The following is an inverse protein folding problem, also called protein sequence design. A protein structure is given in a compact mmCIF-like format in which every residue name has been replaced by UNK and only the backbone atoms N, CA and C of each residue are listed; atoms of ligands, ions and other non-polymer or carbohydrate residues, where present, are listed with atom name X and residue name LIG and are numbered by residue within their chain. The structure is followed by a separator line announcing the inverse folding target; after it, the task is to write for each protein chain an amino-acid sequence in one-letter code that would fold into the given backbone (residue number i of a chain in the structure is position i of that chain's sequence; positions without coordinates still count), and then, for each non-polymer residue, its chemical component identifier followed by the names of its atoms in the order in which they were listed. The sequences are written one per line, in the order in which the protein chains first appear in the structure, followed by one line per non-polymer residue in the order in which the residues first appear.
data_IF_100694853194
#
_entry.id   IF_100694853194
#
_cell.length_a   1.000
_cell.length_b   1.000
_cell.length_c   1.000
_cell.angle_alpha   90.00
_cell.angle_beta   90.00
_cell.angle_gamma   90.00
#
_symmetry.space_group_name_H-M   'P 1'
#
loop_
_entity.id
_entity.type
_entity.pdbx_description
1 polymer ?
#
# COMPACT_ATOMS: atom_id res chain seq x y z
N UNK A 1 -27.61 3.14 17.69
CA UNK A 1 -26.09 3.05 17.68
C UNK A 1 -25.96 1.76 18.22
N UNK A 2 -26.50 1.22 19.15
CA UNK A 2 -25.89 -0.20 19.49
C UNK A 2 -26.10 -1.96 18.32
N UNK A 3 -27.47 -1.79 17.99
CA UNK A 3 -27.89 -2.98 16.60
C UNK A 3 -26.89 -2.38 15.38
N UNK A 4 -26.36 -1.39 14.80
CA UNK A 4 -25.61 -0.99 14.01
C UNK A 4 -24.00 -1.73 14.77
N UNK A 5 -23.36 -1.47 15.54
CA UNK A 5 -22.64 -2.06 15.86
C UNK A 5 -22.37 -3.45 16.23
N UNK A 6 -23.63 -4.45 16.36
CA UNK A 6 -23.68 -5.73 16.68
C UNK A 6 -23.76 -6.53 15.18
N UNK A 7 -24.46 -5.40 14.13
CA UNK A 7 -24.71 -6.03 12.48
C UNK A 7 -23.04 -5.83 12.48
N UNK A 8 -22.09 -4.99 12.49
CA UNK A 8 -20.56 -5.00 11.86
C UNK A 8 -20.01 -6.36 12.61
N UNK A 9 -20.35 -6.52 13.97
CA UNK A 9 -19.51 -7.20 14.41
C UNK A 9 -19.89 -8.70 14.18
N UNK A 10 -21.12 -8.98 13.47
CA UNK A 10 -21.91 -9.85 13.10
C UNK A 10 -21.06 -10.58 11.90
N UNK A 11 -20.88 -9.46 11.30
CA UNK A 11 -20.24 -9.52 9.52
C UNK A 11 -18.74 -9.30 9.39
N UNK A 12 -17.70 -9.21 10.30
CA UNK A 12 -16.44 -9.10 10.45
C UNK A 12 -15.77 -10.44 9.68
N UNK A 13 -16.56 -11.61 9.49
CA UNK A 13 -15.93 -12.34 8.85
C UNK A 13 -16.25 -12.25 7.68
N UNK A 14 -17.32 -11.43 7.08
CA UNK A 14 -17.19 -11.14 5.57
C UNK A 14 -16.21 -10.11 4.95
N UNK A 15 -15.12 -9.35 5.75
CA UNK A 15 -14.09 -9.27 5.27
C UNK A 15 -13.03 -9.76 4.59
N UNK A 16 -12.88 -9.75 3.48
CA UNK A 16 -11.95 -10.28 2.49
C UNK A 16 -10.76 -9.79 1.86
N UNK A 17 -11.33 -8.67 1.51
CA UNK A 17 -9.93 -8.20 1.17
C UNK A 17 -8.63 -7.62 2.33
N UNK A 18 -7.63 -7.50 1.52
CA UNK A 18 -5.90 -7.42 2.38
C UNK A 18 -6.54 -5.95 3.16
N UNK A 19 -5.94 -6.54 4.39
CA UNK A 19 -5.94 -5.01 5.20
C UNK A 19 -4.36 -5.32 5.99
N UNK A 20 -4.36 -3.85 6.80
CA UNK A 20 -3.61 -3.81 7.91
C UNK A 20 -4.60 -2.50 8.93
N UNK A 21 -4.18 -3.59 9.89
CA UNK A 21 -5.31 -2.78 11.24
C UNK A 21 -3.58 -2.16 12.45
N UNK A 22 -3.98 -1.15 12.72
CA UNK A 22 -2.83 -0.13 13.49
C UNK A 22 -3.37 0.23 14.63
N UNK A 23 -3.05 0.07 16.11
CA UNK A 23 -3.61 0.00 16.74
C UNK A 23 -3.07 0.61 18.38
N UNK A 24 -3.31 1.89 19.40
CA UNK A 24 -2.49 2.28 20.10
C UNK A 24 -2.78 1.79 21.39
N UNK A 25 -1.67 1.12 22.06
CA UNK A 25 -1.86 -0.12 22.97
C UNK A 25 -2.65 0.91 24.74
N UNK A 26 -2.00 1.68 25.04
CA UNK A 26 -2.69 2.44 25.85
C UNK A 26 -4.15 3.66 25.14
N UNK A 27 -4.85 3.18 24.16
CA UNK A 27 -5.96 3.88 23.64
C UNK A 27 -7.05 3.63 24.60
N UNK A 28 -7.71 5.05 25.35
CA UNK A 28 -8.41 4.61 25.80
C UNK A 28 -9.78 5.36 25.67
N UNK A 29 -9.73 5.69 24.69
CA UNK A 29 -11.45 5.63 23.30
C UNK A 29 -11.82 4.55 22.81
N UNK A 30 -11.05 3.93 22.18
CA UNK A 30 -11.44 2.56 21.65
C UNK A 30 -10.72 1.67 21.87
N UNK A 31 -11.51 0.41 22.43
CA UNK A 31 -10.81 -1.11 23.19
C UNK A 31 -9.58 -1.92 22.03
N UNK A 32 -8.28 -1.89 22.45
CA UNK A 32 -7.38 -2.80 21.36
C UNK A 32 -7.80 -4.18 21.11
N UNK A 33 -8.87 -4.47 21.80
CA UNK A 33 -9.79 -5.74 21.92
C UNK A 33 -10.74 -5.87 20.21
N UNK A 34 -11.23 -5.18 20.40
CA UNK A 34 -12.20 -5.07 19.10
C UNK A 34 -10.97 -4.84 17.65
N UNK A 35 -10.09 -4.20 17.65
CA UNK A 35 -9.18 -4.62 16.74
C UNK A 35 -8.70 -6.08 16.24
N UNK A 36 -8.58 -6.23 17.83
CA UNK A 36 -8.12 -8.18 17.73
C UNK A 36 -8.98 -9.21 16.98
N UNK A 37 -10.43 -9.02 17.44
CA UNK A 37 -11.56 -9.48 17.06
C UNK A 37 -11.66 -9.43 15.24
N UNK A 38 -11.55 -8.46 15.41
CA UNK A 38 -11.31 -7.88 13.68
C UNK A 38 -10.68 -9.02 13.26
N UNK A 39 -9.05 -8.70 13.66
CA UNK A 39 -8.13 -9.34 12.94
C UNK A 39 -8.69 -10.88 12.96
N UNK A 40 -9.18 -11.29 13.95
CA UNK A 40 -9.30 -12.95 14.43
C UNK A 40 -10.23 -13.49 13.06
N UNK A 41 -11.47 -12.42 13.33
CA UNK A 41 -12.44 -12.89 12.65
C UNK A 41 -12.34 -13.20 11.14
N UNK A 42 -11.84 -11.58 10.47
CA UNK A 42 -11.84 -11.58 9.09
C UNK A 42 -11.70 -12.65 8.17
N UNK A 43 -12.50 -13.14 7.50
CA UNK A 43 -11.57 -14.32 6.31
C UNK A 43 -10.57 -13.16 4.87
N UNK A 44 -10.14 -12.47 5.57
CA UNK A 44 -9.09 -11.89 4.76
C UNK A 44 -7.50 -12.90 5.36
N UNK A 45 -7.37 -13.85 3.89
CA UNK A 45 -5.75 -14.27 4.00
C UNK A 45 -4.42 -13.72 4.24
N UNK A 46 -4.63 -12.32 3.50
CA UNK A 46 -3.71 -11.04 3.69
C UNK A 46 -4.06 -10.06 4.92
N UNK A 47 -3.92 -10.29 6.03
CA UNK A 47 -4.61 -9.54 6.95
C UNK A 47 -2.65 -9.26 7.92
N UNK A 48 -3.06 -8.16 8.62
CA UNK A 48 -1.69 -7.60 9.11
C UNK A 48 -2.47 -6.84 10.58
N UNK A 49 -1.68 -7.22 11.62
CA UNK A 49 -2.21 -6.24 13.05
C UNK A 49 -1.16 -6.09 13.61
N UNK A 50 -0.59 -4.58 13.80
CA UNK A 50 0.12 -3.96 14.73
C UNK A 50 0.03 -3.37 16.20
N UNK A 51 0.13 -3.23 17.11
CA UNK A 51 -0.20 -3.09 18.14
C UNK A 51 1.01 -2.06 18.52
N UNK A 52 0.98 -0.86 19.04
CA UNK A 52 2.02 0.57 19.35
C UNK A 52 2.24 0.54 20.93
N UNK A 53 2.71 -0.13 21.92
CA UNK A 53 2.74 -0.26 23.06
C UNK A 53 2.70 1.32 23.16
N UNK A 54 2.00 2.15 24.57
CA UNK A 54 2.26 3.24 25.10
C UNK A 54 1.81 4.60 23.73
N UNK A 55 1.41 4.20 22.82
CA UNK A 55 0.39 4.82 22.50
C UNK A 55 -1.11 4.69 22.51
N UNK A 56 -1.53 6.68 21.93
CA UNK A 56 -2.66 6.67 22.17
C UNK A 56 -3.72 6.30 20.84
N UNK A 57 -5.08 7.23 20.80
CA UNK A 57 -5.72 6.52 19.50
C UNK A 57 -5.52 7.35 18.62
N UNK A 58 -4.46 8.48 18.83
CA UNK A 58 -4.19 9.20 17.32
C UNK A 58 -2.94 9.10 16.85
N UNK A 59 -2.77 7.72 16.30
CA UNK A 59 -1.50 7.40 16.01
C UNK A 59 -0.83 8.14 14.73
N UNK A 60 -1.34 9.18 13.61
CA UNK A 60 -0.98 9.62 13.05
C UNK A 60 -1.10 11.10 13.08
N UNK A 61 -1.35 11.60 14.27
CA UNK A 61 -1.34 12.89 14.25
C UNK A 61 -0.97 13.85 16.29
N UNK A 62 -1.44 12.89 17.03
CA UNK A 62 -1.74 12.92 18.29
C UNK A 62 -0.58 12.44 19.45
N UNK A 63 0.46 11.88 18.20
CA UNK A 63 1.73 11.31 18.83
C UNK A 63 2.78 12.00 19.19
N UNK A 64 4.11 11.58 19.74
CA UNK A 64 5.51 12.42 19.20
C UNK A 64 5.53 12.38 17.79
N UNK A 65 6.28 13.06 17.17
CA UNK A 65 6.03 13.04 15.73
C UNK A 65 7.58 11.62 15.47
N UNK A 66 8.51 11.10 16.25
CA UNK A 66 9.27 9.92 16.24
C UNK A 66 7.85 8.62 16.17
N UNK A 67 7.10 8.73 17.13
CA UNK A 67 6.26 7.79 16.87
C UNK A 67 5.26 7.42 15.55
N UNK A 68 4.91 8.84 14.82
CA UNK A 68 3.96 9.35 14.29
C UNK A 68 5.00 8.52 12.97
N UNK A 69 6.37 9.23 12.52
CA UNK A 69 7.03 8.94 11.55
C UNK A 69 7.26 6.99 11.61
N UNK A 70 7.32 6.47 12.97
CA UNK A 70 7.46 4.74 12.97
C UNK A 70 6.28 4.29 11.75
N UNK A 71 4.84 4.95 12.71
CA UNK A 71 3.57 4.03 12.21
C UNK A 71 3.18 4.84 10.69
N UNK A 72 3.84 5.76 9.91
CA UNK A 72 3.86 6.11 8.55
C UNK A 72 4.68 5.16 7.79
N UNK A 73 5.92 4.96 8.46
CA UNK A 73 6.61 3.78 7.55
C UNK A 73 6.45 2.68 7.85
N UNK A 74 5.90 2.14 8.73
CA UNK A 74 4.82 0.17 8.73
C UNK A 74 3.91 0.45 7.86
N UNK A 75 2.95 1.52 7.59
CA UNK A 75 1.89 1.60 6.11
C UNK A 75 2.31 1.58 5.22
N UNK A 76 3.53 2.67 4.81
CA UNK A 76 4.15 2.71 3.61
C UNK A 76 4.31 1.40 3.01
N UNK A 77 5.46 0.79 3.75
CA UNK A 77 6.21 -0.33 3.65
C UNK A 77 4.92 -1.49 3.91
N UNK A 78 3.99 -1.46 4.40
CA UNK A 78 2.60 -2.70 3.86
C UNK A 78 2.08 -2.35 2.51
N UNK A 79 2.00 -1.65 2.22
CA UNK A 79 1.77 -0.56 0.94
C UNK A 79 2.28 -0.93 0.04
N UNK A 80 3.32 -0.79 0.01
CA UNK A 80 4.62 -0.66 -1.12
C UNK A 80 4.93 -2.64 -1.53
N UNK A 81 4.88 -3.45 0.04
CA UNK A 81 4.94 -4.39 -0.71
C UNK A 81 3.75 -5.82 -1.51
N UNK A 82 2.21 -4.76 -1.64
CA UNK A 82 1.40 -5.31 -2.16
C UNK A 82 1.20 -4.28 -4.03
N UNK A 83 1.90 -3.27 -3.79
CA UNK A 83 1.60 -2.47 -5.00
C UNK A 83 2.64 -2.32 -6.08
N UNK A 84 3.51 -3.36 -5.67
CA UNK A 84 4.24 -2.95 -6.30
C UNK A 84 4.67 -4.04 -7.74
N UNK A 85 3.80 -4.66 -8.36
CA UNK A 85 3.84 -5.60 -9.74
C UNK A 85 5.38 -5.23 -10.44
N UNK A 86 5.96 -5.88 -10.12
CA UNK A 86 7.54 -5.55 -10.53
C UNK A 86 6.92 -6.22 -12.26
N UNK A 87 6.28 -7.18 -12.61
CA UNK A 87 6.10 -7.43 -13.88
C UNK A 87 5.34 -5.89 -14.45
N UNK A 88 4.43 -5.07 -14.10
CA UNK A 88 4.10 -4.39 -14.61
C UNK A 88 5.31 -3.55 -15.02
N UNK A 89 6.71 -2.92 -14.06
CA UNK A 89 7.36 -2.40 -14.05
C UNK A 89 8.23 -2.60 -15.47
N UNK A 90 8.60 -3.89 -15.52
CA UNK A 90 9.73 -4.46 -16.29
C UNK A 90 9.26 -4.17 -18.07
N UNK A 91 7.85 -4.33 -18.20
CA UNK A 91 6.99 -4.32 -19.11
C UNK A 91 7.17 -2.60 -19.97
N UNK A 92 6.86 -2.43 -18.97
CA UNK A 92 7.05 -0.56 -19.29
C UNK A 92 8.67 0.00 -19.70
N UNK A 93 9.71 -0.28 -18.48
CA UNK A 93 11.00 -0.61 -19.34
C UNK A 93 11.44 -1.78 -20.33
N UNK A 94 11.19 -2.20 -20.45
CA UNK A 94 11.36 -2.85 -21.99
C UNK A 94 10.60 -2.71 -23.21
N UNK A 95 9.13 -1.75 -23.22
CA UNK A 95 9.19 -1.00 -24.27
C UNK A 95 9.23 0.16 -24.42
N UNK A 96 10.09 1.05 -23.35
CA UNK A 96 10.55 2.52 -23.55
C UNK A 96 12.05 1.73 -24.47
N UNK A 97 12.81 0.72 -23.68
CA UNK A 97 14.33 0.69 -23.73
C UNK A 97 14.05 0.24 -25.44
N UNK A 98 12.92 -0.41 -26.25
CA UNK A 98 12.66 -1.16 -27.68
C UNK A 98 12.72 0.25 -28.70
N UNK A 99 11.63 1.13 -27.93
CA UNK A 99 11.57 2.53 -28.26
C UNK A 99 12.96 3.81 -28.81
N UNK A 100 13.60 3.85 -27.59
CA UNK A 100 15.08 4.30 -27.94
C UNK A 100 16.00 3.98 -28.62
N UNK A 101 16.06 2.55 -28.92
CA UNK A 101 16.33 1.92 -30.16
C UNK A 101 16.11 1.83 -31.36
N UNK A 102 14.65 1.73 -31.59
CA UNK A 102 13.60 2.25 -32.79
C UNK A 102 14.19 3.44 -33.28
N UNK A 103 14.28 4.04 -32.33
CA UNK A 103 14.49 6.03 -32.26
C UNK A 103 16.23 6.31 -33.02
N UNK A 104 16.70 5.53 -32.08
CA UNK A 104 18.28 5.93 -32.86
C UNK A 104 18.38 5.12 -33.75
N UNK A 105 17.70 4.36 -34.20
CA UNK A 105 18.03 3.36 -36.02
C UNK A 105 17.65 3.93 -36.92
N UNK A 106 16.10 4.30 -36.83
CA UNK A 106 15.33 5.34 -37.64
C UNK A 106 15.97 6.24 -37.54
N UNK A 107 16.92 7.17 -36.87
CA UNK A 107 17.33 8.58 -37.15
C UNK A 107 18.62 8.41 -38.20
N UNK A 108 19.45 7.02 -38.04
CA UNK A 108 20.73 7.15 -38.79
C UNK A 108 20.16 6.47 -40.29
N UNK A 109 18.88 5.96 -40.46
CA UNK A 109 18.32 5.70 -41.43
C UNK A 109 17.45 6.69 -42.49
N UNK A 110 17.05 7.83 -41.98
CA UNK A 110 16.60 9.00 -42.79
C UNK A 110 17.99 10.03 -43.00
N UNK A 111 19.29 9.75 -42.23
CA UNK A 111 20.65 10.93 -42.24
C UNK A 111 21.12 9.83 -43.96
N UNK A 112 20.58 8.43 -44.18
CA UNK A 112 21.11 8.30 -45.59
C UNK A 112 20.58 8.29 -46.95
N UNK A 113 18.91 9.22 -46.75
CA UNK A 113 17.82 9.07 -47.47
C UNK A 113 18.09 10.86 -47.99
N UNK A 114 18.77 11.39 -47.37
CA UNK A 114 18.43 12.96 -47.80
C UNK A 114 19.86 13.09 -48.22
N UNK A 115 20.76 12.53 -48.70
CA UNK A 115 21.93 12.87 -49.87
C UNK A 115 21.47 13.19 -51.80
N UNK A 116 21.06 14.04 -51.70
CA UNK A 116 20.75 14.67 -53.09
C UNK A 116 21.94 15.11 -53.90
N UNK A 117 22.35 14.97 -55.19
CA UNK A 117 23.92 15.31 -55.03
C UNK A 117 23.53 17.26 -55.51
N UNK A 118 24.80 17.73 -56.07
CA UNK A 118 24.63 18.94 -56.70
C UNK A 118 24.31 19.67 -57.12
#
# INVERSE_FOLDING_TARGET
LLMASLDVEKNLCQVSLPFMVVHGGDDAVTDPSVSELLYESAASKDKTFKLYPGMWHALTSGEPPESIDAVFSDIVAWLNARSMNRSSMLLEMESKSKHDVRFSTARHAKKQLHGCPS
#
